data_IF_547255615650
#
_entry.id   IF_547255615650
#
_cell.length_a   1.000
_cell.length_b   1.000
_cell.length_c   1.000
_cell.angle_alpha   90.00
_cell.angle_beta   90.00
_cell.angle_gamma   90.00
#
_symmetry.space_group_name_H-M   'P 1'
#
loop_
_entity.id
_entity.type
_entity.pdbx_description
1 polymer ?
#
# COMPACT_ATOMS: atom_id res chain seq x y z
N UNK A 1 -16.29 -21.46 -9.06
CA UNK A 1 -15.43 -20.09 -8.43
C UNK A 1 -17.02 -19.39 -7.56
N UNK A 2 -16.87 -18.87 -6.11
CA UNK A 2 -17.90 -18.55 -5.70
C UNK A 2 -18.56 -17.16 -6.86
N UNK A 3 -20.21 -16.98 -6.38
CA UNK A 3 -20.79 -15.97 -7.40
C UNK A 3 -20.53 -14.57 -7.28
N UNK A 4 -19.13 -14.51 -6.17
CA UNK A 4 -19.18 -13.20 -5.51
C UNK A 4 -17.34 -13.21 -5.94
N UNK A 5 -16.73 -14.37 -6.70
CA UNK A 5 -15.22 -13.69 -7.02
C UNK A 5 -15.48 -13.35 -8.36
N UNK A 6 -16.51 -13.98 -9.02
CA UNK A 6 -16.43 -13.94 -10.55
C UNK A 6 -17.26 -12.66 -10.82
N UNK A 7 -18.25 -12.16 -9.81
CA UNK A 7 -18.90 -11.01 -10.32
C UNK A 7 -17.35 -9.68 -9.69
N UNK A 8 -16.45 -9.82 -8.98
CA UNK A 8 -15.52 -9.29 -8.79
C UNK A 8 -14.82 -8.68 -10.12
N UNK A 9 -14.30 -10.40 -10.63
CA UNK A 9 -13.43 -10.08 -11.51
C UNK A 9 -13.93 -9.87 -13.00
N UNK A 10 -15.39 -10.13 -12.56
CA UNK A 10 -15.66 -9.53 -14.00
C UNK A 10 -16.11 -7.82 -14.15
N UNK A 11 -16.08 -7.17 -12.96
CA UNK A 11 -16.07 -5.28 -12.20
C UNK A 11 -14.60 -5.09 -12.92
N UNK A 12 -13.33 -6.00 -12.41
CA UNK A 12 -11.96 -5.68 -13.21
C UNK A 12 -11.39 -5.66 -14.34
N UNK A 13 -12.49 -6.73 -15.21
CA UNK A 13 -12.27 -6.94 -16.29
C UNK A 13 -12.57 -5.94 -17.17
N UNK A 14 -13.93 -5.06 -17.03
CA UNK A 14 -14.19 -3.84 -17.67
C UNK A 14 -13.20 -2.93 -17.05
N UNK A 15 -12.24 -2.48 -16.12
CA UNK A 15 -10.89 -1.73 -16.64
C UNK A 15 -10.13 -2.20 -17.11
N UNK A 16 -10.14 -3.84 -18.13
CA UNK A 16 -8.61 -4.54 -18.37
C UNK A 16 -7.63 -4.81 -17.26
N UNK A 17 -7.84 -4.94 -16.38
CA UNK A 17 -7.74 -5.31 -15.14
C UNK A 17 -7.82 -6.85 -14.89
N UNK A 18 -6.86 -7.47 -14.38
CA UNK A 18 -6.93 -9.09 -13.76
C UNK A 18 -6.29 -9.02 -12.05
N UNK A 19 -7.24 -9.66 -11.26
CA UNK A 19 -6.09 -9.96 -9.97
C UNK A 19 -5.34 -10.98 -9.95
N UNK A 20 -4.43 -11.45 -9.56
CA UNK A 20 -3.69 -12.88 -8.95
C UNK A 20 -2.91 -12.19 -7.83
N UNK A 21 -3.13 -13.53 -6.77
CA UNK A 21 -3.27 -13.34 -5.37
C UNK A 21 -2.18 -14.80 -5.13
N UNK A 22 -1.22 -14.08 -4.58
CA UNK A 22 -0.41 -14.75 -4.00
C UNK A 22 -0.89 -15.62 -2.93
N UNK A 23 -0.16 -16.93 -2.65
CA UNK A 23 -1.03 -17.64 -1.57
C UNK A 23 0.52 -17.61 -0.24
N UNK A 24 0.38 -16.58 0.13
CA UNK A 24 1.45 -16.17 1.65
C UNK A 24 0.42 -15.09 2.37
N UNK A 25 -0.39 -15.98 3.06
CA UNK A 25 -1.70 -15.60 4.12
C UNK A 25 -0.41 -15.07 5.26
N UNK A 26 -0.72 -14.19 5.93
CA UNK A 26 -0.46 -13.87 7.17
C UNK A 26 -0.58 -12.61 8.06
N UNK A 27 -0.54 -12.04 9.34
CA UNK A 27 -0.85 -10.99 9.89
C UNK A 27 -0.92 -9.68 9.07
N UNK A 28 0.10 -9.25 8.43
CA UNK A 28 0.52 -8.16 7.26
C UNK A 28 0.31 -8.46 6.38
N UNK A 29 0.06 -9.87 5.76
CA UNK A 29 -0.34 -10.09 3.98
C UNK A 29 -1.94 -10.31 4.09
N UNK A 30 -2.96 -10.35 5.27
CA UNK A 30 -3.86 -10.83 5.39
C UNK A 30 -3.87 -12.11 4.35
N UNK A 31 -4.71 -12.05 3.69
CA UNK A 31 -5.07 -13.48 2.60
C UNK A 31 -4.13 -13.70 1.48
N UNK A 32 -3.02 -12.82 1.24
CA UNK A 32 -2.08 -12.94 0.68
C UNK A 32 -1.64 -12.13 -0.36
N UNK A 33 -0.35 -11.46 -0.71
CA UNK A 33 -0.15 -10.29 -2.05
C UNK A 33 -1.19 -10.67 -3.01
N UNK A 34 -1.54 -9.30 -3.22
CA UNK A 34 -2.10 -8.89 -4.88
C UNK A 34 -1.06 -8.36 -6.26
N UNK A 35 -0.64 -9.67 -7.31
CA UNK A 35 -0.35 -8.92 -7.91
C UNK A 35 -1.39 -8.40 -9.41
N UNK A 36 -1.28 -7.23 -9.84
CA UNK A 36 -2.39 -6.84 -10.74
C UNK A 36 -1.80 -7.02 -11.97
N UNK A 37 -2.27 -7.31 -13.25
CA UNK A 37 -1.97 -7.13 -14.98
C UNK A 37 -3.02 -6.59 -15.19
N UNK A 38 -2.65 -5.64 -15.75
CA UNK A 38 -3.37 -4.69 -16.65
C UNK A 38 -2.93 -4.34 -18.31
N UNK A 39 -4.13 -4.61 -18.98
CA UNK A 39 -4.12 -3.70 -20.35
C UNK A 39 -3.77 -5.40 -21.07
N UNK A 40 -3.98 -5.41 -22.55
CA UNK A 40 -3.35 -6.31 -23.13
C UNK A 40 -2.34 -5.89 -24.67
N UNK A 41 -2.25 -6.58 -24.91
CA UNK A 41 -1.39 -6.26 -26.28
C UNK A 41 -0.11 -5.18 -26.39
N UNK A 42 1.18 -5.19 -25.19
CA UNK A 42 1.11 -5.92 -23.83
C UNK A 42 0.11 -5.90 -22.78
N UNK A 43 0.92 -6.70 -21.89
CA UNK A 43 -0.02 -6.48 -20.48
C UNK A 43 1.19 -5.91 -19.54
N UNK A 44 0.65 -4.89 -18.93
CA UNK A 44 1.68 -4.50 -17.45
C UNK A 44 1.20 -5.49 -15.85
N UNK A 45 2.41 -5.48 -15.41
CA UNK A 45 2.11 -6.42 -14.03
C UNK A 45 2.68 -5.56 -13.00
N UNK A 46 1.95 -4.94 -12.12
CA UNK A 46 1.61 -4.48 -10.65
C UNK A 46 2.37 -5.56 -9.72
N UNK A 47 3.45 -5.74 -8.96
CA UNK A 47 3.88 -6.11 -7.51
C UNK A 47 3.79 -7.39 -8.26
N UNK A 48 4.82 -7.89 -9.04
CA UNK A 48 4.76 -9.39 -8.85
C UNK A 48 4.78 -10.66 -7.84
N UNK A 49 4.68 -9.77 -6.60
CA UNK A 49 4.54 -10.50 -5.50
C UNK A 49 5.64 -11.34 -5.50
N UNK A 50 5.43 -12.43 -4.05
CA UNK A 50 6.46 -13.16 -3.76
C UNK A 50 7.03 -14.45 -4.89
N UNK A 51 8.64 -14.56 -4.56
CA UNK A 51 9.17 -15.49 -5.66
C UNK A 51 8.99 -16.91 -5.77
N UNK A 52 7.62 -17.03 -4.84
CA UNK A 52 6.86 -18.67 -5.08
C UNK A 52 6.80 -19.09 -6.48
N UNK A 53 6.98 -20.17 -6.89
CA UNK A 53 7.19 -21.06 -8.48
C UNK A 53 5.76 -20.87 -8.86
N UNK A 54 4.95 -21.23 -7.73
CA UNK A 54 3.31 -21.70 -8.69
C UNK A 54 2.53 -20.43 -8.89
N UNK A 55 3.08 -19.42 -7.67
CA UNK A 55 2.84 -17.94 -8.48
C UNK A 55 3.20 -17.40 -9.84
N UNK A 56 4.40 -17.42 -10.10
CA UNK A 56 5.01 -16.93 -10.88
C UNK A 56 5.02 -17.63 -11.90
N UNK A 57 4.40 -18.98 -12.13
CA UNK A 57 3.90 -19.90 -13.02
C UNK A 57 2.53 -19.18 -13.84
N UNK A 58 1.45 -19.10 -12.46
CA UNK A 58 0.12 -19.11 -12.99
C UNK A 58 0.64 -17.06 -13.81
N UNK A 59 1.11 -16.22 -12.86
CA UNK A 59 1.24 -14.78 -13.69
C UNK A 59 1.96 -14.98 -14.76
N UNK A 60 3.02 -15.72 -15.59
CA UNK A 60 3.69 -15.86 -16.73
C UNK A 60 2.13 -16.28 -17.75
N UNK A 61 1.05 -17.63 -17.46
CA UNK A 61 0.74 -17.83 -18.19
C UNK A 61 -0.52 -16.66 -17.92
N UNK A 62 -0.84 -15.84 -17.50
CA UNK A 62 -2.09 -15.03 -17.61
C UNK A 62 -1.34 -13.45 -18.71
N UNK A 63 -0.06 -13.42 -18.47
CA UNK A 63 0.37 -12.31 -19.11
C UNK A 63 0.94 -12.98 -20.39
N UNK A 64 1.18 -13.49 -21.17
CA UNK A 64 1.32 -14.58 -22.36
C UNK A 64 -0.03 -14.52 -22.56
N UNK A 65 -1.09 -15.22 -22.49
CA UNK A 65 -2.60 -15.11 -22.77
C UNK A 65 -3.24 -13.86 -22.56
N UNK A 66 -2.47 -12.50 -22.83
CA UNK A 66 -2.55 -11.34 -22.87
C UNK A 66 -1.54 -10.31 -23.40
N UNK A 67 -1.12 -11.04 -24.72
CA UNK A 67 -0.04 -10.61 -25.31
C UNK A 67 1.38 -10.37 -25.06
N UNK A 68 1.64 -10.86 -24.09
CA UNK A 68 3.15 -10.83 -23.35
C UNK A 68 3.18 -9.75 -22.19
N UNK A 69 4.01 -9.50 -21.96
CA UNK A 69 4.98 -8.62 -20.71
C UNK A 69 5.18 -7.26 -21.64
N UNK A 70 4.38 -6.31 -21.18
CA UNK A 70 5.17 -4.93 -21.80
C UNK A 70 5.78 -3.77 -20.61
N UNK A 71 5.89 -3.95 -19.25
CA UNK A 71 6.68 -4.17 -18.08
C UNK A 71 5.88 -4.09 -16.80
N UNK A 72 7.20 -4.12 -15.54
CA UNK A 72 6.72 -4.36 -14.72
C UNK A 72 6.43 -2.75 -13.42
N UNK A 73 5.82 -2.66 -12.82
CA UNK A 73 5.78 -1.67 -11.65
C UNK A 73 5.66 -1.70 -10.27
N UNK A 74 6.94 -1.32 -9.29
CA UNK A 74 6.37 -1.64 -8.40
C UNK A 74 5.96 -0.28 -7.48
N UNK A 75 5.01 -0.83 -6.81
CA UNK A 75 4.09 0.31 -5.62
C UNK A 75 5.22 0.36 -4.84
N UNK A 76 6.13 -0.72 -4.44
CA UNK A 76 7.27 0.00 -3.14
C UNK A 76 7.87 -1.38 -3.56
N UNK A 77 9.38 -1.71 -2.30
CA UNK A 77 10.69 -2.09 -2.34
C UNK A 77 10.46 -3.59 -1.19
N UNK A 78 8.61 -3.80 -0.66
CA UNK A 78 8.90 -5.06 -0.02
C UNK A 78 8.79 -6.09 -0.32
N UNK A 79 9.33 -7.20 0.04
CA UNK A 79 9.36 -8.18 -0.31
C UNK A 79 8.25 -9.15 -1.24
N UNK A 80 7.17 -9.05 -0.59
CA UNK A 80 6.20 -9.58 -0.93
C UNK A 80 5.59 -8.85 -2.01
N UNK A 81 5.73 -7.85 -2.46
CA UNK A 81 5.47 -7.15 -4.04
C UNK A 81 6.62 -7.11 -4.46
N UNK A 82 7.83 -7.45 -4.42
CA UNK A 82 9.34 -7.50 -5.32
C UNK A 82 9.80 -8.69 -5.50
N UNK A 83 9.73 -9.27 -4.33
CA UNK A 83 10.98 -10.69 -4.73
C UNK A 83 10.48 -11.63 -6.22
N UNK A 84 9.52 -11.54 -6.69
CA UNK A 84 9.21 -11.81 -7.44
C UNK A 84 9.87 -11.11 -9.06
N UNK A 85 10.15 -10.29 -8.95
CA UNK A 85 10.78 -9.23 -10.26
C UNK A 85 11.73 -10.33 -11.13
N UNK A 86 12.83 -10.53 -9.92
CA UNK A 86 14.06 -11.20 -10.93
C UNK A 86 13.41 -12.62 -11.73
N UNK A 87 12.85 -13.61 -10.77
CA UNK A 87 12.14 -14.39 -11.35
C UNK A 87 11.21 -14.53 -12.52
N UNK A 88 10.30 -13.48 -13.00
CA UNK A 88 10.19 -13.05 -13.58
C UNK A 88 10.48 -12.37 -15.17
N UNK A 89 11.25 -11.48 -14.89
CA UNK A 89 12.35 -10.96 -15.86
C UNK A 89 13.22 -11.74 -16.32
N UNK A 90 13.50 -13.09 -15.82
CA UNK A 90 14.45 -14.20 -16.35
C UNK A 90 13.37 -14.91 -17.46
N UNK A 91 12.46 -14.74 -17.45
CA UNK A 91 10.86 -15.66 -18.06
C UNK A 91 10.56 -15.23 -19.29
N UNK A 92 10.46 -13.48 -19.20
CA UNK A 92 9.74 -12.66 -19.93
C UNK A 92 10.76 -10.96 -19.57
N UNK A 93 11.82 -11.01 -20.16
CA UNK A 93 12.40 -9.67 -20.69
C UNK A 93 11.43 -8.51 -20.61
N UNK A 94 11.48 -7.94 -19.57
CA UNK A 94 10.60 -6.73 -19.63
C UNK A 94 11.49 -5.53 -19.13
N UNK A 95 11.23 -4.15 -18.76
CA UNK A 95 11.30 -2.80 -18.35
C UNK A 95 10.59 -2.99 -17.13
N UNK A 96 11.92 -2.34 -16.02
CA UNK A 96 11.08 -2.31 -14.13
C UNK A 96 10.75 -1.14 -14.35
N UNK A 97 9.89 -0.79 -13.65
CA UNK A 97 9.75 0.94 -12.95
C UNK A 97 9.73 0.95 -11.15
N UNK A 98 10.24 1.13 -10.60
CA UNK A 98 10.21 1.52 -9.15
C UNK A 98 10.77 2.48 -8.43
N UNK A 99 10.24 2.97 -7.46
CA UNK A 99 10.69 4.37 -6.45
C UNK A 99 12.28 4.16 -6.40
N UNK A 100 12.69 2.61 -5.75
CA UNK A 100 13.77 2.36 -5.51
C UNK A 100 14.80 0.98 -6.43
N UNK A 101 16.21 0.99 -5.46
CA UNK A 101 17.01 0.02 -6.31
C UNK A 101 17.42 0.48 -7.97
N UNK A 102 17.78 -0.69 -8.17
CA UNK A 102 18.43 -0.87 -9.94
C UNK A 102 16.88 -1.00 -10.99
N UNK A 103 16.69 0.10 -11.47
CA UNK A 103 15.36 -0.04 -12.12
C UNK A 103 15.69 0.71 -13.68
N UNK A 104 15.02 0.54 -14.38
CA UNK A 104 15.13 0.73 -16.27
C UNK A 104 14.63 2.29 -16.09
N UNK A 105 13.09 2.33 -15.19
CA UNK A 105 12.73 3.52 -15.26
C UNK A 105 12.30 3.93 -13.25
N UNK A 106 12.72 4.81 -13.19
CA UNK A 106 12.86 5.08 -11.50
C UNK A 106 11.95 6.37 -12.10
N UNK A 107 10.58 6.28 -10.49
CA UNK A 107 9.10 6.63 -10.45
C UNK A 107 9.52 8.19 -9.55
N UNK A 108 9.18 8.70 -9.98
CA UNK A 108 8.89 10.69 -9.11
C UNK A 108 7.43 10.09 -9.77
N UNK A 109 7.15 11.76 -8.73
CA UNK A 109 6.04 11.91 -8.25
C UNK A 109 5.49 12.45 -10.19
N UNK A 110 4.42 11.87 -10.39
CA UNK A 110 3.79 12.17 -12.02
C UNK A 110 4.48 11.68 -13.44
N UNK A 111 5.39 10.63 -12.88
CA UNK A 111 6.46 9.84 -14.05
C UNK A 111 5.05 8.86 -13.82
N UNK A 112 5.29 8.80 -16.01
CA UNK A 112 4.25 8.28 -16.53
C UNK A 112 5.15 6.93 -17.30
N UNK A 113 4.80 5.81 -16.73
CA UNK A 113 5.13 4.42 -17.52
C UNK A 113 4.53 3.37 -17.83
N UNK A 114 4.26 3.06 -19.31
CA UNK A 114 3.23 2.39 -19.97
C UNK A 114 2.01 2.99 -20.06
N UNK A 115 0.50 2.37 -19.12
CA UNK A 115 -0.62 2.52 -18.90
C UNK A 115 -0.63 3.65 -17.65
N UNK A 116 0.59 3.34 -17.21
CA UNK A 116 0.35 3.85 -15.29
C UNK A 116 1.14 5.58 -14.89
N UNK A 117 0.35 6.34 -14.24
CA UNK A 117 1.11 7.52 -13.73
C UNK A 117 1.39 7.36 -12.14
N UNK A 118 2.42 7.46 -12.08
CA UNK A 118 2.99 7.59 -10.60
C UNK A 118 2.26 8.87 -9.65
N UNK A 119 1.48 8.60 -8.34
CA UNK A 119 1.69 9.61 -7.59
C UNK A 119 2.08 9.36 -6.15
N UNK A 120 3.05 9.77 -6.13
CA UNK A 120 3.93 9.19 -4.31
C UNK A 120 2.88 9.66 -3.53
N UNK A 121 3.18 8.49 -2.63
CA UNK A 121 2.50 8.48 -1.51
C UNK A 121 3.05 7.60 -0.05
N UNK A 122 4.71 8.01 0.14
CA UNK A 122 5.46 7.89 1.57
C UNK A 122 4.47 7.86 2.48
N UNK A 123 4.97 6.79 3.51
CA UNK A 123 4.76 6.35 4.72
C UNK A 123 4.53 4.87 5.16
N UNK A 124 3.95 4.13 4.64
CA UNK A 124 3.87 3.07 4.83
C UNK A 124 5.42 2.57 4.89
N UNK A 125 5.65 3.14 3.29
CA UNK A 125 7.47 2.70 3.15
C UNK A 125 7.87 4.25 2.30
N UNK A 126 8.77 4.71 2.49
CA UNK A 126 9.61 5.95 2.02
C UNK A 126 9.57 6.05 0.62
N UNK A 127 9.30 4.79 -0.29
CA UNK A 127 9.83 4.30 -1.71
C UNK A 127 8.16 4.58 -2.60
N UNK A 128 7.49 4.59 -1.41
CA UNK A 128 5.86 3.92 -1.78
C UNK A 128 5.23 4.54 -2.66
N UNK A 129 4.71 4.48 -3.43
CA UNK A 129 4.35 5.09 -4.85
C UNK A 129 2.35 4.23 -5.00
N UNK A 130 1.35 5.34 -5.56
CA UNK A 130 0.12 4.91 -6.12
C UNK A 130 0.21 4.83 -8.03
N UNK A 131 -0.04 4.17 -8.09
CA UNK A 131 -0.07 3.89 -9.79
C UNK A 131 -1.31 3.82 -10.28
N UNK A 132 -1.58 4.99 -11.11
CA UNK A 132 -3.46 5.22 -11.80
C UNK A 132 -3.28 4.89 -12.79
N UNK A 133 -4.33 4.47 -13.37
CA UNK A 133 -4.57 4.00 -14.87
C UNK A 133 -6.17 4.04 -15.28
N UNK A 134 -6.27 5.17 -15.97
CA UNK A 134 -7.59 5.44 -15.92
C UNK A 134 -8.39 5.73 -14.68
N UNK A 135 -9.52 4.80 -14.54
CA UNK A 135 -10.33 5.17 -13.19
C UNK A 135 -9.93 4.33 -12.40
N UNK A 136 -8.82 3.73 -12.35
CA UNK A 136 -8.54 2.92 -11.61
C UNK A 136 -6.80 3.24 -10.62
N UNK A 137 -6.76 2.71 -9.53
CA UNK A 137 -5.97 2.85 -8.73
C UNK A 137 -4.98 1.57 -7.83
N UNK A 138 -3.82 1.51 -8.04
CA UNK A 138 -3.16 0.18 -7.39
C UNK A 138 -2.44 1.06 -6.23
N UNK A 139 -3.04 0.68 -5.17
CA UNK A 139 -2.59 1.50 -3.91
C UNK A 139 -1.36 0.90 -2.98
N UNK A 140 -0.79 0.11 -4.06
CA UNK A 140 -0.11 -1.00 -2.84
C UNK A 140 -0.75 -1.09 -1.38
N UNK A 141 0.69 -0.89 -0.45
CA UNK A 141 -0.16 -0.46 1.02
C UNK A 141 -0.35 0.62 1.67
N UNK A 142 -0.53 1.77 1.16
CA UNK A 142 -0.84 3.16 1.44
C UNK A 142 -2.23 2.49 1.68
N UNK A 143 -3.23 1.89 1.16
CA UNK A 143 -4.79 1.94 1.27
C UNK A 143 -4.90 0.23 1.06
N UNK A 144 -5.34 -0.67 2.39
CA UNK A 144 -5.73 -2.01 2.35
C UNK A 144 -7.04 -2.09 1.75
N UNK A 145 -7.54 -3.53 1.21
CA UNK A 145 -8.92 -3.70 0.91
C UNK A 145 -9.51 -3.90 2.23
N UNK A 146 -8.61 -4.30 3.42
CA UNK A 146 -9.66 -4.78 4.42
C UNK A 146 -8.01 -4.43 5.78
N UNK A 147 -9.15 -3.78 6.87
CA UNK A 147 -8.04 -2.92 7.80
C UNK A 147 -7.36 -1.77 7.93
N UNK A 148 -6.18 -1.34 8.46
CA UNK A 148 -5.49 -0.51 8.35
C UNK A 148 -4.33 -0.75 9.02
N UNK A 149 -3.29 0.35 7.73
CA UNK A 149 -1.77 -0.10 7.43
C UNK A 149 -1.15 0.51 8.54
N UNK A 150 0.24 0.22 9.04
CA UNK A 150 1.20 0.95 9.52
C UNK A 150 2.06 2.03 8.91
N UNK A 151 2.48 3.15 10.27
CA UNK A 151 3.14 3.74 9.10
C UNK A 151 5.00 3.71 9.77
N UNK A 152 5.74 3.60 8.29
CA UNK A 152 6.90 3.62 8.54
C UNK A 152 7.25 5.08 9.62
N UNK A 153 8.34 4.63 10.72
CA UNK A 153 9.14 5.72 11.26
C UNK A 153 9.93 6.70 10.81
N UNK A 154 9.78 7.10 9.52
CA UNK A 154 10.45 7.95 8.62
C UNK A 154 10.16 9.46 8.70
N UNK A 155 11.46 10.27 8.89
CA UNK A 155 11.18 11.75 8.68
C UNK A 155 10.02 12.24 7.92
N UNK A 156 8.54 12.74 8.24
CA UNK A 156 7.82 13.22 7.67
C UNK A 156 6.86 12.10 7.22
N UNK A 157 7.00 11.11 7.59
CA UNK A 157 6.05 9.71 6.57
C UNK A 157 4.40 9.26 7.24
N UNK A 158 4.12 10.26 8.55
CA UNK A 158 2.65 10.39 8.33
C UNK A 158 2.11 11.81 7.43
N UNK A 159 2.86 12.89 7.67
CA UNK A 159 2.57 14.17 6.58
C UNK A 159 2.32 13.98 5.28
N UNK A 160 3.46 13.10 4.87
CA UNK A 160 3.39 12.76 3.47
C UNK A 160 2.40 11.68 3.15
N UNK A 161 2.01 10.42 3.88
CA UNK A 161 1.03 9.56 3.80
C UNK A 161 -0.84 10.23 3.47
N UNK A 162 -0.22 11.26 4.88
CA UNK A 162 -2.11 12.17 4.55
C UNK A 162 -2.11 12.93 3.00
N UNK A 163 -0.79 13.36 2.74
CA UNK A 163 -0.79 14.10 1.83
C UNK A 163 -1.08 13.41 0.49
N UNK A 164 -0.60 12.08 0.27
CA UNK A 164 -1.14 11.35 -0.46
C UNK A 164 -2.22 10.55 -0.30
N UNK A 165 -3.31 10.60 0.44
CA UNK A 165 -4.23 9.91 0.52
C UNK A 165 -5.04 11.07 0.41
N UNK A 166 -5.29 12.54 0.54
CA UNK A 166 -5.67 13.43 0.21
C UNK A 166 -5.41 13.79 -1.55
N UNK A 167 -4.50 13.73 -1.91
CA UNK A 167 -4.47 13.77 -3.51
C UNK A 167 -5.07 12.13 -4.33
N UNK A 168 -4.83 11.02 -3.64
CA UNK A 168 -5.59 10.14 -4.20
C UNK A 168 -7.44 10.58 -3.93
N UNK A 169 -7.78 11.11 -3.01
CA UNK A 169 -8.98 11.20 -2.75
C UNK A 169 -9.61 12.51 -3.95
N UNK A 170 -9.14 13.29 -4.46
CA UNK A 170 -8.65 14.40 -5.42
C UNK A 170 -9.71 13.54 -6.51
N UNK A 171 -8.82 12.43 -6.86
CA UNK A 171 -8.66 11.81 -8.31
C UNK A 171 -10.19 11.45 -8.47
N UNK A 172 -10.63 11.34 -9.93
CA UNK A 172 -12.13 10.31 -10.38
C UNK A 172 -12.18 9.17 -10.36
N UNK A 173 -11.91 8.20 -9.62
CA UNK A 173 -11.74 6.84 -9.06
C UNK A 173 -12.77 6.13 -8.91
N UNK A 174 -12.99 5.15 -9.65
CA UNK A 174 -14.43 3.24 -10.11
C UNK A 174 -13.67 2.49 -9.05
N UNK A 175 -12.36 2.56 -8.74
CA UNK A 175 -11.69 1.15 -7.49
C UNK A 175 -10.28 1.62 -7.28
N UNK A 176 -10.20 1.16 -6.15
CA UNK A 176 -8.82 0.85 -5.83
C UNK A 176 -8.44 -0.46 -5.62
N UNK A 177 -7.25 -0.72 -6.21
CA UNK A 177 -6.59 -2.31 -6.30
C UNK A 177 -5.46 -1.92 -5.46
N UNK A 178 -5.44 -3.06 -3.95
CA UNK A 178 -4.67 -2.77 -2.90
C UNK A 178 -3.60 -3.93 -2.64
N UNK A 179 -2.38 -3.86 -2.13
CA UNK A 179 -1.64 -4.95 -2.25
C UNK A 179 -2.15 -5.79 -1.55
N UNK A 180 -3.12 -5.63 -0.48
CA UNK A 180 -3.32 -6.78 0.12
C UNK A 180 -5.51 -6.55 0.40
N UNK A 181 -5.89 -7.89 0.23
CA UNK A 181 -7.45 -7.66 0.79
C UNK A 181 -8.43 -7.74 -0.64
N UNK A 182 -9.85 -7.19 -0.70
CA UNK A 182 -10.23 -6.92 -1.56
C UNK A 182 -10.06 -5.58 -2.39
N UNK A 183 -10.35 -5.48 -3.74
CA UNK A 183 -10.57 -4.21 -4.38
C UNK A 183 -11.71 -3.49 -3.64
N UNK A 184 -11.69 -2.04 -4.07
CA UNK A 184 -12.23 -1.29 -3.18
C UNK A 184 -13.13 -0.52 -4.35
N UNK A 185 -14.34 -0.99 -4.30
CA UNK A 185 -15.15 0.15 -5.15
C UNK A 185 -15.93 1.49 -4.65
N UNK A 186 -15.73 1.72 -3.66
CA UNK A 186 -15.98 3.10 -3.25
C UNK A 186 -14.62 3.73 -2.85
N UNK A 187 -13.86 3.76 -3.42
CA UNK A 187 -12.14 4.90 -3.51
C UNK A 187 -12.39 6.02 -2.45
N UNK A 188 -13.65 6.66 -2.67
CA UNK A 188 -13.76 8.03 -2.03
C UNK A 188 -14.16 7.86 -0.44
N UNK A 189 -15.12 6.94 -0.51
CA UNK A 189 -15.72 6.56 1.56
C UNK A 189 -14.14 5.56 1.72
N UNK A 190 -13.44 5.00 1.53
CA UNK A 190 -12.42 4.27 1.39
C UNK A 190 -11.36 5.01 1.84
N UNK A 191 -11.47 5.72 1.17
CA UNK A 191 -9.96 7.61 1.52
C UNK A 191 -10.05 7.81 2.89
N UNK A 192 -11.59 8.71 2.72
CA UNK A 192 -11.86 9.58 3.80
C UNK A 192 -12.13 8.67 5.12
N UNK A 193 -12.29 7.21 4.97
CA UNK A 193 -12.15 6.84 6.11
C UNK A 193 -10.92 6.62 6.85
N UNK A 194 -9.63 6.13 6.11
CA UNK A 194 -7.97 6.39 6.49
C UNK A 194 -7.49 7.25 7.11
N UNK A 195 -8.27 8.83 6.07
CA UNK A 195 -7.65 10.14 6.91
C UNK A 195 -8.39 10.43 7.99
N UNK A 196 -9.98 10.00 8.36
CA UNK A 196 -10.83 10.05 9.58
C UNK A 196 -9.62 9.38 10.94
N UNK A 197 -9.31 7.95 10.22
CA UNK A 197 -8.91 7.21 11.42
C UNK A 197 -7.01 8.16 11.74
N UNK A 198 -6.18 8.13 10.89
CA UNK A 198 -5.24 8.50 11.53
C UNK A 198 -5.67 10.12 11.93
N UNK A 199 -6.32 10.80 11.86
CA UNK A 199 -6.70 12.16 12.58
C UNK A 199 -7.55 12.02 13.86
N UNK A 200 -8.15 10.85 13.83
CA UNK A 200 -8.88 10.67 15.32
C UNK A 200 -7.65 9.89 16.31
N UNK A 201 -6.55 8.74 15.60
CA UNK A 201 -5.37 8.46 16.49
C UNK A 201 -4.76 9.62 17.02
N UNK A 202 -4.35 11.04 16.38
CA UNK A 202 -3.56 12.35 16.73
C UNK A 202 -4.49 12.90 17.97
N UNK A 203 -6.36 13.11 17.79
CA UNK A 203 -6.57 13.76 18.54
C UNK A 203 -6.83 12.73 19.88
N UNK A 204 -6.40 11.23 19.85
CA UNK A 204 -7.13 10.62 21.08
C UNK A 204 -5.26 11.15 21.76
N UNK A 205 -4.69 11.05 20.65
CA UNK A 205 -2.76 10.90 21.46
C UNK A 205 -2.85 12.44 22.60
N UNK A 206 -2.64 13.19 21.70
CA UNK A 206 -3.16 14.60 21.84
C UNK A 206 -3.87 14.94 23.57
N UNK A 207 -5.18 14.24 23.76
CA UNK A 207 -5.70 14.42 24.53
C UNK A 207 -5.09 12.93 26.08
N UNK A 208 -4.31 12.59 25.06
CA UNK A 208 -3.61 11.62 26.43
C UNK A 208 -2.54 12.00 26.90
N UNK A 209 -1.46 13.77 26.25
CA UNK A 209 -0.57 14.09 26.29
C UNK A 209 -1.23 15.00 27.36
N UNK A 210 -2.10 15.83 26.87
CA UNK A 210 -2.79 16.80 28.08
C UNK A 210 -3.01 16.05 29.22
N UNK A 211 -3.47 15.15 29.16
CA UNK A 211 -3.90 14.23 30.85
C UNK A 211 -2.58 13.49 31.57
N UNK A 212 -1.50 13.85 31.02
CA UNK A 212 -0.35 13.72 31.63
C UNK A 212 0.74 12.43 31.22
N UNK A 213 -0.30 11.47 30.34
CA UNK A 213 0.48 10.47 29.80
C UNK A 213 1.48 10.27 29.07
N UNK A 214 2.82 9.60 29.57
CA UNK A 214 4.28 10.08 28.89
C UNK A 214 4.54 8.90 28.37
N UNK A 215 4.61 7.41 28.90
CA UNK A 215 5.13 5.89 28.58
C UNK A 215 4.35 5.47 27.18
N UNK A 216 5.15 4.23 26.49
CA UNK A 216 4.28 4.29 25.23
C UNK A 216 3.27 3.16 25.44
N UNK A 217 3.38 2.40 27.01
CA UNK A 217 2.38 1.49 26.91
C UNK A 217 0.83 2.76 27.25
N UNK A 218 1.35 3.59 27.98
CA UNK A 218 -0.35 4.59 28.24
C UNK A 218 -0.53 5.46 27.21
N UNK A 219 0.45 5.19 26.05
CA UNK A 219 0.12 6.25 24.91
C UNK A 219 -0.60 4.95 24.02
N UNK A 220 -0.44 4.00 24.44
CA UNK A 220 -1.28 2.91 23.18
C UNK A 220 -2.26 2.94 23.46
N UNK A 221 -2.65 2.08 25.35
CA UNK A 221 -3.61 2.05 25.78
C UNK A 221 -4.76 3.22 25.43
N UNK A 222 -3.99 4.88 25.27
CA UNK A 222 -5.30 5.56 25.01
C UNK A 222 -5.98 5.91 23.37
N UNK A 223 -4.69 5.45 22.80
CA UNK A 223 -5.21 6.00 20.94
C UNK A 223 -4.96 4.54 20.57
N UNK A 224 -4.71 3.25 20.89
CA UNK A 224 -5.13 1.95 20.32
C UNK A 224 -5.45 0.97 21.05
N UNK A 225 -6.64 1.81 21.96
CA UNK A 225 -7.00 0.71 22.38
C UNK A 225 -7.74 -0.98 21.76
N UNK A 226 -8.08 -1.05 20.41
CA UNK A 226 -9.15 -1.37 19.73
C UNK A 226 -7.95 -2.41 18.96
N UNK A 227 -7.10 -1.94 19.38
CA UNK A 227 -5.56 -2.48 18.34
C UNK A 227 -5.28 -4.86 19.58
N UNK A 228 -6.24 -5.47 18.47
CA UNK A 228 -5.45 -7.03 19.21
C UNK A 228 -4.18 -6.41 19.87
N UNK A 229 -3.41 -7.79 21.16
CA UNK A 229 -2.11 -7.44 21.84
C UNK A 229 -1.26 -7.95 20.73
N UNK A 230 -1.72 -8.90 19.79
CA UNK A 230 -0.45 -9.32 19.06
C UNK A 230 -0.36 -8.17 18.41
N UNK A 231 -0.68 -7.21 16.91
CA UNK A 231 -0.69 -5.99 17.22
C UNK A 231 0.08 -4.79 17.70
N UNK A 232 0.04 -5.02 18.77
CA UNK A 232 0.73 -3.55 19.76
C UNK A 232 2.05 -3.44 19.36
N UNK A 233 2.91 -4.38 19.03
CA UNK A 233 4.18 -3.71 18.48
C UNK A 233 4.04 -2.79 17.20
N UNK A 234 3.55 -3.47 16.03
CA UNK A 234 3.27 -2.90 14.75
C UNK A 234 2.11 -1.27 15.22
N UNK A 235 1.50 -1.44 15.91
CA UNK A 235 0.54 -0.41 16.78
C UNK A 235 1.96 0.88 17.31
N UNK A 236 2.81 0.36 17.80
CA UNK A 236 3.70 1.25 18.52
C UNK A 236 4.82 2.20 17.38
N UNK A 237 4.89 1.40 16.25
CA UNK A 237 5.59 1.84 14.80
C UNK A 237 4.79 2.88 14.96
N UNK A 238 3.32 3.04 14.25
CA UNK A 238 2.71 4.00 13.71
C UNK A 238 2.47 5.12 14.94
N UNK A 239 2.35 4.78 16.27
CA UNK A 239 2.68 5.65 17.55
C UNK A 239 3.75 6.54 17.17
N UNK A 240 5.15 5.75 16.81
CA UNK A 240 6.28 6.41 16.64
C UNK A 240 6.37 8.01 15.88
N UNK A 241 5.27 7.72 14.27
CA UNK A 241 4.73 8.21 13.47
C UNK A 241 4.54 9.13 13.95
N UNK A 242 3.49 9.30 14.69
CA UNK A 242 2.53 10.62 15.21
C UNK A 242 2.67 11.19 16.47
N UNK A 243 3.98 10.86 17.11
CA UNK A 243 4.81 11.64 17.92
C UNK A 243 5.69 12.29 17.44
N UNK A 244 6.59 11.73 16.13
CA UNK A 244 7.48 12.65 15.23
C UNK A 244 7.00 13.84 15.02
N UNK A 245 5.69 13.56 14.13
CA UNK A 245 4.55 14.69 13.89
C UNK A 245 4.22 15.68 14.53
N UNK A 246 3.89 14.73 15.53
CA UNK A 246 4.08 16.16 16.78
C UNK A 246 5.11 16.95 17.22
N UNK A 247 6.53 16.46 17.39
CA UNK A 247 7.59 17.20 17.55
C UNK A 247 7.99 18.18 16.75
N UNK A 248 7.80 17.47 15.52
CA UNK A 248 8.13 18.43 14.09
C UNK A 248 6.92 20.05 14.34
N UNK A 249 6.53 19.57 14.83
CA UNK A 249 5.28 20.59 14.66
C UNK A 249 5.30 21.37 16.26
N UNK A 250 6.25 21.13 17.19
CA UNK A 250 6.39 21.73 18.39
C UNK A 250 5.21 21.56 19.33
N UNK A 251 4.23 20.16 19.51
CA UNK A 251 2.82 20.12 19.93
C UNK A 251 3.55 18.90 20.85
N UNK A 252 4.87 18.55 20.82
CA UNK A 252 5.16 16.97 21.58
C UNK A 252 6.05 17.76 23.24
N UNK A 253 5.53 17.02 23.91
CA UNK A 253 6.04 17.44 25.44
C UNK A 253 7.20 16.78 25.47
N UNK A 254 8.36 17.48 26.09
CA UNK A 254 10.04 17.05 25.95
C UNK A 254 10.44 15.85 26.63
N UNK A 255 9.15 15.67 27.87
CA UNK A 255 9.42 14.07 28.54
C UNK A 255 8.79 13.13 28.04
N UNK A 256 8.42 12.79 26.86
CA UNK A 256 7.61 11.66 26.85
C UNK A 256 8.81 10.53 26.00
N UNK A 257 8.05 9.81 26.39
CA UNK A 257 8.67 8.26 26.11
C UNK A 257 8.72 7.88 24.50
N UNK A 258 9.58 8.10 23.55
CA UNK A 258 9.70 7.78 22.19
C UNK A 258 9.89 6.55 22.27
N UNK A 259 8.68 5.40 20.97
CA UNK A 259 8.87 3.89 21.04
C UNK A 259 10.82 3.53 20.28
N UNK A 260 10.99 2.26 21.01
CA UNK A 260 12.21 1.59 20.66
C UNK A 260 12.06 0.62 19.95
N UNK A 261 12.58 -0.16 18.98
CA UNK A 261 12.55 -1.26 18.64
C UNK A 261 13.86 -1.77 18.30
#
# INVERSE_FOLDING_TARGET
MPPSLEREARRLAAHGIVRLRAENPGPLTLSGTNTWIVGRDPAYVVDPGPASKEHLNRLVALVDARGGLGGIALTHDHADHSEGVGALRERRSAPLAAGRGEVDVKLLDGTRFGPFEALSTPGHAPDHFALTCGRACFTGDAVLGEGSVFIAPDPGALVGYLGGLQRLRERDLDVLCPGHGPPIWDPRAKLDRYIEHRLERERLLLAALAAGRRSTPELLDAAWADIPAELRPVAAVSLRAHLDKLDDEGRLPGDVELPTW
#
